data_IF_000025403271
#
_entry.id   IF_000025403271
#
_cell.length_a   1.000
_cell.length_b   1.000
_cell.length_c   1.000
_cell.angle_alpha   90.00
_cell.angle_beta   90.00
_cell.angle_gamma   90.00
#
_symmetry.space_group_name_H-M   'P 1'
#
loop_
_entity.id
_entity.type
_entity.pdbx_description
1 polymer ?
#
# COMPACT_ATOMS: atom_id res chain seq x y z
N UNK A 1 -14.82 20.28 -31.36
CA UNK A 1 -15.64 20.54 -29.94
C UNK A 1 -14.11 20.22 -28.96
N UNK A 2 -13.45 21.66 -28.27
CA UNK A 2 -12.54 21.34 -27.44
C UNK A 2 -13.33 21.13 -26.11
N UNK A 3 -12.65 19.83 -25.26
CA UNK A 3 -13.52 19.76 -24.16
C UNK A 3 -13.03 20.96 -23.17
N UNK A 4 -13.75 21.18 -22.10
CA UNK A 4 -13.39 21.99 -21.22
C UNK A 4 -12.16 21.45 -20.18
N UNK A 5 -11.44 21.96 -20.32
CA UNK A 5 -10.08 21.76 -19.35
C UNK A 5 -10.50 21.38 -17.78
N UNK A 6 -9.70 20.92 -16.67
CA UNK A 6 -10.06 20.83 -15.38
C UNK A 6 -9.83 22.22 -14.95
N UNK A 7 -10.79 22.58 -14.05
CA UNK A 7 -10.01 23.83 -13.44
C UNK A 7 -8.89 23.24 -12.44
N UNK A 8 -8.04 24.59 -11.90
CA UNK A 8 -7.20 24.06 -10.43
C UNK A 8 -7.81 23.53 -9.44
N UNK A 9 -9.23 24.19 -8.92
CA UNK A 9 -10.16 23.51 -8.03
C UNK A 9 -10.51 21.94 -8.01
N UNK A 10 -10.94 21.64 -9.50
CA UNK A 10 -11.38 20.52 -9.74
C UNK A 10 -9.97 19.17 -9.31
N UNK A 11 -8.74 20.26 -10.30
CA UNK A 11 -7.82 19.00 -10.06
C UNK A 11 -6.68 19.07 -8.59
N UNK A 12 -6.67 20.05 -7.65
CA UNK A 12 -7.02 19.60 -6.33
C UNK A 12 -7.80 18.66 -5.39
N UNK A 13 -9.06 18.51 -6.08
CA UNK A 13 -9.83 17.77 -5.47
C UNK A 13 -9.51 16.53 -5.78
N UNK A 14 -9.10 16.23 -6.99
CA UNK A 14 -8.89 15.38 -7.62
C UNK A 14 -7.73 14.34 -6.88
N UNK A 15 -6.59 15.45 -6.48
CA UNK A 15 -5.06 14.88 -5.83
C UNK A 15 -5.78 14.05 -4.62
N UNK A 16 -6.47 15.18 -3.69
CA UNK A 16 -7.27 14.83 -2.67
C UNK A 16 -7.89 13.59 -2.48
N UNK A 17 -8.72 12.99 -3.64
CA UNK A 17 -9.04 11.86 -3.69
C UNK A 17 -7.96 10.95 -3.85
N UNK A 18 -7.05 11.08 -4.74
CA UNK A 18 -5.99 9.88 -4.60
C UNK A 18 -4.94 9.96 -4.04
N UNK A 19 -4.64 10.53 -3.15
CA UNK A 19 -4.00 10.79 -1.58
C UNK A 19 -4.84 9.74 -0.80
N UNK A 20 -6.21 9.87 -0.50
CA UNK A 20 -7.43 9.22 0.18
C UNK A 20 -6.81 7.99 0.18
N UNK A 21 -7.02 7.42 -1.38
CA UNK A 21 -7.35 6.40 -2.01
C UNK A 21 -6.13 5.33 -1.83
N UNK A 22 -4.65 5.98 -1.84
CA UNK A 22 -3.45 5.71 -1.55
C UNK A 22 -3.13 5.61 0.04
N UNK A 23 -3.81 6.10 1.06
CA UNK A 23 -3.69 5.66 2.94
C UNK A 23 -4.88 4.46 2.69
N UNK A 24 -5.23 4.18 1.87
CA UNK A 24 -6.74 3.33 1.92
C UNK A 24 -5.99 2.10 1.54
N UNK A 25 -5.21 2.42 0.83
CA UNK A 25 -4.57 1.13 -0.05
C UNK A 25 -3.38 0.60 0.96
N UNK A 26 -2.72 1.48 1.66
CA UNK A 26 -1.35 1.50 2.65
C UNK A 26 -1.98 0.89 4.03
N UNK A 27 -3.16 1.12 4.12
CA UNK A 27 -3.90 0.90 5.37
C UNK A 27 -4.32 -0.78 5.46
N UNK A 28 -5.02 -1.50 3.85
CA UNK A 28 -5.23 -2.39 3.59
C UNK A 28 -3.87 -3.82 3.73
N UNK A 29 -2.66 -2.61 3.39
CA UNK A 29 -1.64 -3.60 3.01
C UNK A 29 -0.77 -4.00 4.57
N UNK A 30 -1.21 -3.07 5.85
CA UNK A 30 -0.67 -3.04 6.77
C UNK A 30 -1.27 -4.34 7.64
N UNK A 31 -2.71 -4.09 7.38
CA UNK A 31 -3.66 -4.98 8.09
C UNK A 31 -3.18 -6.09 7.64
N UNK A 32 -3.01 -6.98 6.26
CA UNK A 32 -2.68 -7.93 5.72
C UNK A 32 -1.26 -8.71 6.31
N UNK A 33 -0.27 -7.86 6.46
CA UNK A 33 0.64 -7.60 6.99
C UNK A 33 0.54 -8.54 8.27
N UNK A 34 -0.61 -7.90 9.45
CA UNK A 34 -0.13 -8.22 10.71
C UNK A 34 -1.02 -9.65 10.80
N UNK A 35 -2.48 -10.02 9.38
CA UNK A 35 -2.87 -10.95 9.65
C UNK A 35 -1.86 -12.18 9.32
N UNK A 36 -0.76 -12.05 7.72
CA UNK A 36 0.00 -12.73 7.72
C UNK A 36 0.99 -13.36 9.02
N UNK A 37 1.60 -12.39 9.58
CA UNK A 37 2.52 -12.64 11.04
C UNK A 37 1.28 -13.45 11.84
N UNK A 38 0.61 -13.16 12.17
CA UNK A 38 -0.40 -13.48 13.37
C UNK A 38 -0.70 -15.00 12.88
N UNK A 39 -0.46 -15.71 11.88
CA UNK A 39 -1.29 -16.56 11.46
C UNK A 39 0.38 -17.44 11.09
N UNK A 40 1.75 -16.72 11.20
CA UNK A 40 2.90 -17.32 11.42
C UNK A 40 2.98 -17.81 12.88
N UNK A 41 2.82 -17.19 13.41
CA UNK A 41 3.29 -17.41 14.91
C UNK A 41 1.98 -18.37 15.55
N UNK A 42 0.88 -18.02 14.64
CA UNK A 42 0.00 -19.73 15.48
C UNK A 42 0.39 -20.78 15.02
N UNK A 43 0.53 -20.82 13.65
CA UNK A 43 1.77 -22.12 13.10
C UNK A 43 2.95 -22.55 13.72
N UNK A 44 3.82 -21.79 14.16
CA UNK A 44 5.04 -22.19 14.91
C UNK A 44 4.59 -22.33 16.83
N UNK A 45 2.87 -22.10 17.09
CA UNK A 45 3.29 -22.67 18.50
C UNK A 45 2.54 -24.01 18.16
N UNK A 46 2.02 -24.33 17.32
CA UNK A 46 1.25 -25.39 16.99
C UNK A 46 2.25 -26.19 16.83
N UNK A 47 3.61 -26.05 16.30
CA UNK A 47 4.88 -27.21 15.97
C UNK A 47 4.74 -27.47 14.10
N UNK A 48 3.75 -26.73 13.51
CA UNK A 48 4.16 -26.54 12.19
C UNK A 48 5.42 -26.38 11.51
N UNK A 49 5.95 -24.87 12.08
CA UNK A 49 6.83 -24.17 11.99
C UNK A 49 7.99 -23.86 13.16
N UNK A 50 9.30 -23.86 12.87
CA UNK A 50 10.34 -23.62 13.90
C UNK A 50 10.16 -22.21 13.69
N UNK A 51 11.09 -21.60 14.86
CA UNK A 51 11.66 -20.27 15.17
C UNK A 51 12.05 -19.84 14.49
N UNK A 52 12.99 -20.68 13.88
CA UNK A 52 14.08 -19.63 12.31
C UNK A 52 13.08 -19.56 11.45
N UNK A 53 11.63 -20.59 10.90
CA UNK A 53 10.77 -20.15 9.89
C UNK A 53 10.60 -19.22 10.28
N UNK A 54 9.55 -18.90 11.38
CA UNK A 54 8.88 -18.02 11.88
C UNK A 54 9.46 -16.95 11.74
N UNK A 55 11.01 -16.30 11.77
CA UNK A 55 11.67 -15.50 11.46
C UNK A 55 11.24 -15.18 10.52
N UNK A 56 12.26 -16.25 9.89
CA UNK A 56 11.98 -15.69 8.10
C UNK A 56 10.70 -15.22 7.54
N UNK A 57 9.50 -16.00 8.01
CA UNK A 57 8.65 -15.29 7.69
C UNK A 57 8.44 -14.28 7.89
N UNK A 58 8.13 -13.86 9.09
CA UNK A 58 8.11 -11.90 9.60
C UNK A 58 8.75 -11.41 8.49
N UNK A 59 10.79 -11.16 8.15
CA UNK A 59 11.27 -10.88 7.65
C UNK A 59 10.80 -10.63 5.91
N UNK A 60 10.23 -11.91 5.66
CA UNK A 60 10.03 -12.55 4.12
C UNK A 60 8.44 -11.04 4.45
N UNK A 61 7.62 -11.28 5.26
CA UNK A 61 6.29 -10.25 5.11
C UNK A 61 6.71 -8.66 5.47
N UNK A 62 7.22 -8.32 5.89
CA UNK A 62 7.62 -7.37 6.32
C UNK A 62 8.36 -6.10 4.93
N UNK A 63 8.88 -7.52 4.46
CA UNK A 63 9.96 -6.77 2.76
C UNK A 63 8.62 -6.52 1.79
N UNK A 64 7.96 -7.83 1.99
CA UNK A 64 6.85 -7.87 0.81
C UNK A 64 5.92 -6.53 0.93
N UNK A 65 5.34 -5.91 2.47
CA UNK A 65 4.74 -4.98 3.11
C UNK A 65 5.44 -3.70 2.79
N UNK A 66 6.72 -3.74 3.37
CA UNK A 66 7.74 -2.05 2.50
C UNK A 66 8.13 -1.83 0.96
N UNK A 67 8.01 -3.12 0.13
CA UNK A 67 8.26 -3.21 -1.27
C UNK A 67 6.44 -2.43 -1.84
N UNK A 68 5.40 -2.94 -1.46
CA UNK A 68 3.79 -2.80 -1.67
C UNK A 68 3.77 -1.40 -1.08
N UNK A 69 3.76 -0.59 -0.04
CA UNK A 69 4.24 0.63 0.56
C UNK A 69 4.67 1.46 -0.48
N UNK A 70 6.12 0.87 -1.28
CA UNK A 70 7.02 1.94 -1.96
C UNK A 70 6.12 2.29 -3.42
N UNK A 71 5.14 1.27 -4.02
CA UNK A 71 4.73 1.29 -5.16
C UNK A 71 3.73 1.99 -4.59
N UNK A 72 2.90 1.55 -4.06
CA UNK A 72 1.54 2.59 -3.89
C UNK A 72 1.83 4.13 -3.85
N UNK A 73 2.84 4.11 -3.28
CA UNK A 73 4.03 6.07 -3.16
C UNK A 73 4.36 6.12 -4.61
N UNK A 74 4.86 5.32 -5.22
CA UNK A 74 5.30 5.58 -6.54
C UNK A 74 4.14 5.98 -7.82
N UNK A 75 2.88 5.22 -7.48
CA UNK A 75 1.41 5.06 -8.18
C UNK A 75 1.22 6.54 -7.67
N UNK A 76 0.91 6.70 -6.43
CA UNK A 76 0.48 8.02 -5.97
C UNK A 76 1.30 9.09 -6.98
N UNK A 77 2.51 9.39 -6.98
CA UNK A 77 3.59 10.86 -6.86
C UNK A 77 2.93 10.50 -9.07
N UNK A 78 2.93 9.27 -9.35
CA UNK A 78 2.67 9.43 -10.95
C UNK A 78 1.42 10.17 -11.02
N UNK A 79 0.69 9.68 -10.56
CA UNK A 79 -0.83 10.36 -10.94
C UNK A 79 -1.17 11.25 -10.19
N UNK A 80 -0.49 12.41 -9.66
CA UNK A 80 -0.51 13.47 -9.12
C UNK A 80 0.11 14.44 -10.12
N UNK A 81 1.36 14.00 -10.70
CA UNK A 81 1.68 14.20 -12.01
C UNK A 81 0.85 14.16 -13.01
N UNK A 82 0.21 13.14 -13.50
CA UNK A 82 -0.92 13.17 -14.87
C UNK A 82 -1.49 14.13 -14.33
N UNK A 83 -2.52 14.35 -13.35
CA UNK A 83 -3.30 15.22 -13.14
C UNK A 83 -3.40 16.70 -12.69
N UNK A 84 -1.83 16.99 -12.72
CA UNK A 84 -1.69 18.22 -12.57
C UNK A 84 -0.76 19.07 -14.00
N UNK A 85 -0.75 18.09 -14.38
CA UNK A 85 0.14 18.61 -15.55
C UNK A 85 -0.39 18.51 -17.34
N UNK A 86 -1.99 19.02 -17.02
CA UNK A 86 -2.33 18.65 -17.75
C UNK A 86 -2.90 19.94 -18.63
#
# INVERSE_FOLDING_TARGET
LAFPELTEERRKDLVKDIKKMAEEAKVAVRAVRRDGIETAKAEQKEGNMTEDELKQAENDIQKLTDTSVEEIDKILANKEKEVMSV
#
